data_IF_019573317657
#
_entry.id   IF_019573317657
#
_cell.length_a   1.000
_cell.length_b   1.000
_cell.length_c   1.000
_cell.angle_alpha   90.00
_cell.angle_beta   90.00
_cell.angle_gamma   90.00
#
_symmetry.space_group_name_H-M   'P 1'
#
loop_
_entity.id
_entity.type
_entity.pdbx_description
1 polymer ?
#
# COMPACT_ATOMS: atom_id res chain seq x y z
N UNK A 1 -3.40 -7.67 -17.49
CA UNK A 1 -4.54 -6.39 -17.33
C UNK A 1 -3.45 -5.57 -16.29
N UNK A 2 -3.80 -4.04 -16.37
CA UNK A 2 -2.65 -3.62 -15.90
C UNK A 2 -4.11 -2.86 -14.84
N UNK A 3 -3.94 -2.98 -12.83
CA UNK A 3 -4.73 -2.71 -12.02
C UNK A 3 -5.55 -1.78 -12.26
N UNK A 4 -4.75 -0.70 -13.30
CA UNK A 4 -5.68 0.45 -13.89
C UNK A 4 -7.54 0.68 -14.17
N UNK A 5 -7.44 -1.31 -14.93
CA UNK A 5 -8.60 -1.40 -15.66
C UNK A 5 -9.43 -2.69 -15.20
N UNK A 6 -8.80 -2.93 -13.85
CA UNK A 6 -9.56 -3.79 -13.13
C UNK A 6 -10.63 -3.34 -12.07
N UNK A 7 -12.04 -3.93 -12.14
CA UNK A 7 -13.60 -3.23 -11.47
C UNK A 7 -13.31 -3.04 -10.27
N UNK A 8 -12.49 -4.36 -9.52
CA UNK A 8 -11.96 -4.54 -8.53
C UNK A 8 -11.40 -3.45 -7.19
N UNK A 9 -10.76 -2.64 -8.27
CA UNK A 9 -9.47 -1.88 -7.92
C UNK A 9 -9.89 -0.38 -8.16
N UNK A 10 -9.37 0.27 -6.40
CA UNK A 10 -9.93 1.76 -6.74
C UNK A 10 -8.84 2.56 -6.55
N UNK A 11 -8.25 3.54 -6.77
CA UNK A 11 -7.46 4.43 -6.95
C UNK A 11 -7.80 5.57 -5.27
N UNK A 12 -6.52 5.37 -4.49
CA UNK A 12 -6.53 6.20 -3.11
C UNK A 12 -5.38 7.11 -3.67
N UNK A 13 -6.32 8.51 -3.22
CA UNK A 13 -5.03 9.73 -3.52
C UNK A 13 -5.03 10.47 -1.90
N UNK A 14 -3.98 10.97 -1.89
CA UNK A 14 -3.55 11.74 0.07
C UNK A 14 -2.10 12.04 -0.58
N UNK A 15 -1.92 13.19 0.26
CA UNK A 15 -0.30 14.06 0.43
C UNK A 15 0.08 13.34 1.94
N UNK A 16 1.17 12.67 1.90
CA UNK A 16 2.25 12.15 3.01
C UNK A 16 3.39 12.57 3.44
N UNK A 17 4.10 13.16 4.38
CA UNK A 17 5.66 13.36 4.73
C UNK A 17 5.99 13.05 3.28
N UNK A 18 7.69 13.11 2.46
CA UNK A 18 8.23 12.73 1.61
C UNK A 18 9.48 12.00 2.61
N UNK A 19 9.63 11.90 3.77
CA UNK A 19 10.24 10.91 4.38
C UNK A 19 9.52 9.51 4.75
N UNK A 20 8.27 9.88 4.64
CA UNK A 20 7.37 8.43 5.06
C UNK A 20 7.51 7.83 3.84
N UNK A 21 7.07 8.70 2.50
CA UNK A 21 7.05 7.89 1.29
C UNK A 21 8.31 7.44 0.72
N UNK A 22 9.27 7.76 1.14
CA UNK A 22 10.62 7.17 0.61
C UNK A 22 10.91 5.93 1.61
N UNK A 23 10.38 5.75 2.90
CA UNK A 23 10.49 5.02 3.90
C UNK A 23 10.02 3.82 3.16
N UNK A 24 8.03 4.13 2.92
CA UNK A 24 7.55 3.40 2.19
C UNK A 24 8.17 2.78 0.72
N UNK A 25 8.87 3.55 0.17
CA UNK A 25 9.16 3.32 -1.24
C UNK A 25 10.09 1.72 -1.04
N UNK A 26 11.30 2.39 0.14
CA UNK A 26 12.02 1.74 0.67
C UNK A 26 11.70 0.14 0.66
N UNK A 27 10.91 0.29 1.91
CA UNK A 27 10.40 -1.19 2.27
C UNK A 27 9.60 -1.89 1.55
N UNK A 28 9.17 -1.34 0.04
CA UNK A 28 7.81 -1.87 -1.05
C UNK A 28 9.22 -2.88 -1.71
N UNK A 29 10.56 -2.33 -2.01
CA UNK A 29 11.74 -2.63 -2.82
C UNK A 29 12.55 -3.92 -1.75
N UNK A 30 12.72 -3.86 -0.99
CA UNK A 30 12.88 -4.54 0.58
C UNK A 30 12.46 -5.91 0.78
N UNK A 31 10.77 -5.59 0.24
CA UNK A 31 10.07 -6.71 0.19
C UNK A 31 9.46 -7.41 -1.41
N UNK A 32 10.11 -7.09 -1.71
CA UNK A 32 9.80 -7.49 -3.27
C UNK A 32 8.45 -6.90 -3.81
N UNK A 33 7.97 -6.27 -3.63
CA UNK A 33 6.82 -5.27 -3.71
C UNK A 33 6.57 -4.46 -4.71
N UNK A 34 5.54 -4.20 -5.48
CA UNK A 34 4.84 -3.08 -6.37
C UNK A 34 4.77 -1.77 -5.11
N UNK A 35 4.11 -0.78 -5.70
CA UNK A 35 3.69 0.62 -4.81
C UNK A 35 1.96 0.02 -4.15
N UNK A 36 1.41 -0.49 -5.17
CA UNK A 36 0.10 -0.75 -4.95
C UNK A 36 -0.21 -1.97 -4.20
N UNK A 37 1.09 -3.01 -4.30
CA UNK A 37 0.43 -4.23 -3.16
C UNK A 37 0.96 -3.24 -1.91
N UNK A 38 2.23 -3.10 -1.68
CA UNK A 38 2.74 -1.86 -0.45
C UNK A 38 1.88 -1.01 0.30
N UNK A 39 0.82 -0.46 -0.50
CA UNK A 39 -0.20 0.11 -0.25
C UNK A 39 -1.43 -0.56 0.43
N UNK A 40 -1.54 -1.50 -0.46
CA UNK A 40 -2.64 -2.16 0.24
C UNK A 40 -2.36 -3.14 1.51
N UNK A 41 -1.54 -3.67 1.96
CA UNK A 41 -0.88 -3.98 3.20
C UNK A 41 -0.47 -2.97 4.17
N UNK A 42 -0.12 -1.98 3.80
CA UNK A 42 -0.17 -0.89 4.70
C UNK A 42 -1.85 -0.09 5.36
N UNK A 43 -2.66 -0.06 4.58
CA UNK A 43 -3.79 -0.01 4.66
C UNK A 43 -4.44 -1.07 5.33
N UNK A 44 -4.63 -2.18 5.04
CA UNK A 44 -5.00 -3.74 5.17
C UNK A 44 -4.83 -3.41 6.88
N UNK A 45 -3.22 -2.97 7.22
CA UNK A 45 -2.80 -3.72 8.71
C UNK A 45 -3.66 -2.19 9.93
N UNK A 46 -3.69 -1.08 9.10
CA UNK A 46 -4.42 0.36 9.88
C UNK A 46 -5.93 -0.20 10.14
N UNK A 47 -7.15 -0.88 8.87
CA UNK A 47 -7.99 -1.28 8.57
C UNK A 47 -8.34 -2.18 9.49
N UNK A 48 -7.86 -3.59 9.13
CA UNK A 48 -8.40 -4.58 9.42
C UNK A 48 -6.87 -5.22 10.76
N UNK A 49 -7.11 -4.43 11.64
CA UNK A 49 -6.31 -4.60 12.40
C UNK A 49 -6.24 -6.62 13.20
N UNK A 50 -5.30 -7.18 13.03
CA UNK A 50 -5.65 -8.38 13.63
C UNK A 50 -6.21 -8.75 15.39
N UNK A 51 -7.40 -8.84 15.03
CA UNK A 51 -8.07 -8.88 16.39
C UNK A 51 -7.16 -10.47 16.96
N UNK A 52 -6.37 -10.04 18.10
CA UNK A 52 -5.53 -11.24 18.74
C UNK A 52 -6.54 -12.19 18.85
N UNK A 53 -6.78 -13.44 18.65
CA UNK A 53 -6.62 -14.95 19.19
C UNK A 53 -5.61 -15.14 20.17
#
# INVERSE_FOLDING_TARGET
MAKKDDPNYKKLCGLIPKTLFNDFKKWCVDNDKDLSEGLEIAVTEIIKPKSGC
#
